data_IF_955571841729
#
_entry.id   IF_955571841729
#
_cell.length_a   1.000
_cell.length_b   1.000
_cell.length_c   1.000
_cell.angle_alpha   90.00
_cell.angle_beta   90.00
_cell.angle_gamma   90.00
#
_symmetry.space_group_name_H-M   'P 1'
#
loop_
_entity.id
_entity.type
_entity.pdbx_description
1 polymer ?
#
# COMPACT_ATOMS: atom_id res chain seq x y z
N UNK A 1 7.56 -8.13 15.49
CA UNK A 1 6.82 -7.03 16.11
C UNK A 1 6.49 -7.43 17.19
N UNK A 2 5.02 -7.52 17.25
CA UNK A 2 3.20 -7.83 18.08
C UNK A 2 4.00 -8.83 19.47
N UNK A 3 5.04 -9.78 18.88
CA UNK A 3 5.42 -10.64 20.12
C UNK A 3 6.38 -10.38 20.63
N UNK A 4 7.41 -9.32 20.28
CA UNK A 4 8.17 -8.79 21.17
C UNK A 4 7.56 -8.05 22.38
N UNK A 5 6.81 -7.78 22.32
CA UNK A 5 5.45 -6.55 23.27
C UNK A 5 4.93 -7.99 24.39
N UNK A 6 5.14 -8.99 23.95
CA UNK A 6 4.46 -10.17 25.10
C UNK A 6 2.87 -10.46 24.10
N UNK A 7 2.86 -9.58 22.98
CA UNK A 7 1.45 -9.93 22.56
C UNK A 7 1.04 -11.30 21.67
N UNK A 8 0.03 -12.05 21.82
CA UNK A 8 0.04 -13.16 20.96
C UNK A 8 -1.19 -13.14 19.89
N UNK A 9 -0.69 -12.69 19.16
CA UNK A 9 -2.11 -11.84 17.97
C UNK A 9 -2.45 -13.82 17.43
N UNK A 10 -3.90 -13.83 16.67
CA UNK A 10 -3.67 -14.95 16.18
C UNK A 10 -2.61 -14.92 14.45
N UNK A 11 -1.35 -14.89 14.67
CA UNK A 11 -1.12 -14.77 13.62
C UNK A 11 -1.40 -15.66 12.42
N UNK A 12 -1.38 -17.16 12.53
CA UNK A 12 -1.57 -18.00 11.50
C UNK A 12 -3.01 -18.03 10.80
N UNK A 13 -4.14 -17.99 11.81
CA UNK A 13 -5.48 -17.56 10.99
C UNK A 13 -5.47 -15.89 10.59
N UNK A 14 -4.70 -15.21 11.09
CA UNK A 14 -4.59 -14.00 9.95
C UNK A 14 -3.79 -14.04 8.83
N UNK A 15 -2.85 -14.77 8.58
CA UNK A 15 -1.97 -14.77 7.60
C UNK A 15 -3.26 -15.52 6.29
N UNK A 16 -4.21 -16.73 7.24
CA UNK A 16 -4.72 -17.75 5.99
C UNK A 16 -5.70 -16.45 5.80
N UNK A 17 -6.37 -15.62 6.59
CA UNK A 17 -7.84 -14.66 6.36
C UNK A 17 -7.26 -13.48 5.58
N UNK A 18 -6.12 -12.79 5.26
CA UNK A 18 -5.30 -12.15 3.86
C UNK A 18 -5.26 -12.73 2.88
N UNK A 19 -4.58 -13.95 2.76
CA UNK A 19 -4.36 -15.03 1.74
C UNK A 19 -6.03 -15.64 0.96
N UNK A 20 -7.16 -15.75 2.06
CA UNK A 20 -8.45 -15.62 1.10
C UNK A 20 -9.33 -14.42 1.06
N UNK A 21 -8.71 -12.80 1.25
CA UNK A 21 -8.95 -12.12 0.75
C UNK A 21 -8.51 -11.74 -0.41
N UNK A 22 -6.95 -11.64 -0.53
CA UNK A 22 -6.53 -11.76 -1.86
C UNK A 22 -6.97 -12.82 -2.91
N UNK A 23 -7.07 -13.78 -2.50
CA UNK A 23 -7.94 -14.53 -3.26
C UNK A 23 -9.40 -14.27 -3.64
N UNK A 24 -10.14 -14.08 -3.02
CA UNK A 24 -11.35 -13.69 -3.33
C UNK A 24 -11.89 -12.43 -4.18
N UNK A 25 -10.48 -11.27 -3.81
CA UNK A 25 -10.57 -9.99 -4.67
C UNK A 25 -10.25 -10.63 -5.87
N UNK A 26 -9.24 -11.25 -6.25
CA UNK A 26 -8.97 -11.72 -7.57
C UNK A 26 -10.30 -12.66 -8.56
N UNK A 27 -10.70 -13.42 -7.96
CA UNK A 27 -11.46 -14.99 -8.49
C UNK A 27 -12.80 -13.51 -8.33
N UNK A 28 -13.34 -12.39 -7.62
CA UNK A 28 -14.49 -11.39 -8.08
C UNK A 28 -14.35 -10.84 -9.57
N UNK A 29 -12.70 -10.52 -9.74
CA UNK A 29 -12.52 -9.98 -11.20
C UNK A 29 -12.66 -10.53 -12.51
N UNK A 30 -12.84 -12.24 -12.28
CA UNK A 30 -12.88 -12.55 -13.21
C UNK A 30 -14.06 -12.90 -13.94
N UNK A 31 -14.33 -12.79 -14.88
CA UNK A 31 -15.69 -13.02 -16.17
C UNK A 31 -16.28 -14.66 -15.38
N UNK A 32 -17.81 -14.53 -15.18
CA UNK A 32 -18.13 -16.14 -14.01
C UNK A 32 -17.79 -15.93 -12.92
N UNK A 33 -17.11 -14.93 -12.67
CA UNK A 33 -16.14 -15.34 -11.01
C UNK A 33 -17.17 -14.66 -9.80
N UNK A 34 -16.47 -14.84 -8.42
CA UNK A 34 -17.62 -14.55 -7.15
C UNK A 34 -18.33 -13.63 -7.03
N UNK A 35 -19.42 -13.73 -6.94
CA UNK A 35 -20.41 -12.24 -6.78
C UNK A 35 -19.46 -10.97 -5.87
N UNK A 36 -19.86 -9.75 -6.45
CA UNK A 36 -18.96 -8.66 -5.43
C UNK A 36 -19.73 -8.64 -3.74
N UNK A 37 -20.81 -9.05 -3.70
CA UNK A 37 -21.30 -8.65 -2.28
C UNK A 37 -20.73 -9.99 -1.60
N UNK A 38 -20.34 -10.96 -2.55
CA UNK A 38 -19.77 -12.75 -1.74
C UNK A 38 -18.69 -12.02 -0.94
N UNK A 39 -17.67 -10.97 -2.38
CA UNK A 39 -16.23 -10.79 -2.37
C UNK A 39 -15.93 -9.81 -0.65
N UNK A 40 -17.04 -8.78 -0.62
CA UNK A 40 -17.09 -7.55 -0.06
C UNK A 40 -17.26 -8.21 1.34
N UNK A 41 -17.94 -9.46 1.50
CA UNK A 41 -17.82 -10.36 2.87
C UNK A 41 -17.58 -10.92 3.27
N UNK A 42 -16.21 -11.38 2.61
CA UNK A 42 -14.62 -11.60 3.02
C UNK A 42 -14.40 -11.31 4.41
N UNK A 43 -13.62 -9.72 4.04
CA UNK A 43 -13.36 -9.02 5.26
C UNK A 43 -13.63 -9.13 6.18
N UNK A 44 -15.57 -8.70 6.50
CA UNK A 44 -15.85 -8.99 8.17
C UNK A 44 -16.03 -10.31 8.49
N UNK A 45 -16.21 -11.33 7.56
CA UNK A 45 -16.10 -12.78 7.85
C UNK A 45 -14.97 -12.88 8.75
N UNK A 46 -13.81 -12.84 7.92
CA UNK A 46 -12.32 -12.70 8.20
C UNK A 46 -12.11 -12.31 9.31
N UNK A 47 -12.77 -10.91 10.09
CA UNK A 47 -12.70 -10.36 11.08
C UNK A 47 -13.32 -11.22 12.30
N UNK A 48 -14.73 -11.46 11.84
CA UNK A 48 -15.24 -12.39 13.42
C UNK A 48 -14.71 -13.68 13.52
N UNK A 49 -14.19 -14.49 11.87
CA UNK A 49 -13.42 -15.59 12.62
C UNK A 49 -12.18 -15.50 13.30
N UNK A 50 -11.30 -14.01 12.98
CA UNK A 50 -10.25 -13.90 14.20
C UNK A 50 -10.82 -13.95 15.81
N UNK A 51 -11.56 -13.24 16.04
CA UNK A 51 -12.20 -12.96 16.73
C UNK A 51 -12.68 -13.92 17.42
N UNK A 52 -13.45 -15.17 16.72
CA UNK A 52 -13.61 -15.62 17.32
C UNK A 52 -12.30 -17.23 17.83
N UNK A 53 -11.86 -17.36 16.56
CA UNK A 53 -10.59 -17.84 17.26
C UNK A 53 -9.82 -17.48 18.43
N UNK A 54 -9.44 -16.05 18.45
CA UNK A 54 -8.87 -15.87 19.60
C UNK A 54 -9.82 -16.28 21.39
N UNK A 55 -11.38 -16.31 20.78
CA UNK A 55 -11.97 -16.31 22.27
C UNK A 55 -11.78 -18.25 22.73
N UNK A 56 -11.59 -19.00 21.91
CA UNK A 56 -11.35 -20.12 21.57
C UNK A 56 -10.06 -20.51 22.07
N UNK A 57 -9.16 -19.77 22.36
CA UNK A 57 -8.05 -19.82 22.68
C UNK A 57 -8.06 -20.25 24.42
N UNK A 58 -7.14 -21.45 24.64
CA UNK A 58 -6.99 -21.47 26.40
C UNK A 58 -6.85 -20.22 27.07
N UNK A 59 -6.12 -19.28 26.97
CA UNK A 59 -5.58 -17.98 27.43
C UNK A 59 -6.29 -16.86 26.85
N UNK A 60 -7.15 -16.32 27.38
CA UNK A 60 -8.20 -15.11 26.89
C UNK A 60 -7.50 -14.17 26.20
N UNK A 61 -7.63 -14.23 24.84
CA UNK A 61 -6.97 -12.90 24.44
C UNK A 61 -7.27 -11.73 24.69
N UNK A 62 -6.00 -10.70 24.83
CA UNK A 62 -5.92 -9.48 25.27
C UNK A 62 -6.62 -8.40 24.10
N UNK A 63 -7.15 -7.28 24.74
CA UNK A 63 -7.70 -6.29 23.64
C UNK A 63 -6.17 -5.98 22.71
N UNK A 64 -4.83 -6.00 23.25
CA UNK A 64 -4.03 -5.62 22.35
C UNK A 64 -3.97 -7.26 21.58
N UNK A 65 -4.60 -8.59 21.65
CA UNK A 65 -4.52 -9.59 20.65
C UNK A 65 -5.06 -9.60 19.23
N UNK A 66 -6.18 -8.91 19.50
CA UNK A 66 -7.54 -9.04 19.00
C UNK A 66 -6.94 -7.90 18.19
N UNK A 67 -6.49 -6.35 18.20
CA UNK A 67 -5.75 -5.18 17.53
C UNK A 67 -4.98 -5.46 16.79
N UNK A 68 -4.10 -6.25 16.87
CA UNK A 68 -2.27 -6.74 16.20
C UNK A 68 -2.97 -7.70 15.21
N UNK A 69 -4.08 -8.45 15.41
CA UNK A 69 -4.48 -9.68 14.48
C UNK A 69 -5.39 -8.40 13.35
N UNK A 70 -6.41 -7.78 13.93
CA UNK A 70 -7.17 -7.36 12.69
C UNK A 70 -6.36 -5.88 11.89
N UNK A 71 -5.21 -5.52 12.96
CA UNK A 71 -4.26 -4.70 12.41
C UNK A 71 -3.72 -5.33 11.12
N UNK A 72 -3.38 -6.80 11.49
CA UNK A 72 -2.14 -7.63 10.75
C UNK A 72 -3.68 -7.99 9.49
N UNK A 73 -4.80 -8.16 9.37
CA UNK A 73 -5.54 -8.25 7.92
C UNK A 73 -5.99 -7.18 7.52
N UNK A 74 -6.23 -6.32 7.87
CA UNK A 74 -6.08 -4.34 7.42
C UNK A 74 -4.66 -4.52 6.48
N UNK A 75 -3.85 -4.28 7.41
CA UNK A 75 -2.75 -3.62 6.34
C UNK A 75 -1.67 -4.99 5.71
N UNK A 76 -2.09 -6.22 5.64
CA UNK A 76 -1.25 -7.21 4.76
C UNK A 76 -2.20 -8.03 4.24
N UNK A 77 -3.23 -7.35 4.29
CA UNK A 77 -4.60 -8.17 3.39
C UNK A 77 -5.17 -7.36 2.70
N UNK A 78 -6.25 -6.26 3.39
CA UNK A 78 -7.10 -5.22 2.27
C UNK A 78 -6.35 -4.14 2.11
N UNK A 79 -5.30 -3.65 2.56
CA UNK A 79 -4.64 -2.58 1.88
C UNK A 79 -4.14 -2.91 0.43
N UNK A 80 -3.02 -4.31 0.42
CA UNK A 80 -2.17 -4.93 -0.84
C UNK A 80 -3.91 -5.49 -1.61
N UNK A 81 -4.55 -6.08 -1.64
CA UNK A 81 -5.61 -6.48 -1.89
C UNK A 81 -5.96 -5.79 -3.32
N UNK A 82 -6.01 -4.09 -3.10
CA UNK A 82 -5.93 -2.73 -4.34
C UNK A 82 -5.20 -2.84 -5.15
N UNK A 83 -3.95 -4.08 -5.17
CA UNK A 83 -2.99 -4.03 -6.35
C UNK A 83 -3.63 -4.54 -6.97
N UNK A 84 -4.53 -5.67 -6.40
CA UNK A 84 -5.19 -6.88 -7.67
C UNK A 84 -6.15 -5.94 -8.36
N UNK A 85 -7.00 -5.11 -7.49
CA UNK A 85 -8.09 -4.26 -7.98
C UNK A 85 -7.64 -3.36 -8.70
N UNK A 86 -6.21 -2.73 -8.58
CA UNK A 86 -6.07 -2.07 -9.78
C UNK A 86 -5.80 -2.66 -11.28
N UNK A 87 -4.73 -3.92 -10.92
CA UNK A 87 -4.39 -4.42 -12.05
C UNK A 87 -5.51 -5.03 -13.05
N UNK A 88 -6.68 -5.25 -12.23
CA UNK A 88 -7.82 -5.81 -13.11
C UNK A 88 -8.92 -4.88 -13.73
N UNK A 89 -8.22 -3.48 -13.61
CA UNK A 89 -9.08 -2.19 -14.46
C UNK A 89 -8.99 -2.40 -15.77
N UNK A 90 -9.86 -2.57 -16.55
CA UNK A 90 -9.71 -2.91 -17.78
C UNK A 90 -10.06 -2.21 -18.78
N UNK A 91 -10.96 -0.88 -18.38
CA UNK A 91 -11.28 0.47 -18.34
C UNK A 91 -10.26 1.41 -19.35
N UNK A 92 -10.68 1.33 -20.88
CA UNK A 92 -9.68 1.82 -21.91
C UNK A 92 -9.55 3.25 -21.77
N UNK A 93 -10.91 3.45 -21.33
CA UNK A 93 -10.98 5.13 -21.20
C UNK A 93 -10.26 6.03 -19.70
N UNK A 94 -9.68 4.79 -19.25
CA UNK A 94 -8.29 5.09 -17.79
C UNK A 94 -7.09 4.95 -18.60
N UNK A 95 -6.77 4.86 -19.68
CA UNK A 95 -5.46 4.91 -20.07
C UNK A 95 -5.48 4.73 -21.78
N UNK A 96 -5.99 6.00 -22.55
CA UNK A 96 -6.43 5.62 -24.00
C UNK A 96 -4.83 6.11 -24.73
N UNK A 97 -3.92 6.20 -24.50
CA UNK A 97 -2.41 6.36 -24.70
C UNK A 97 -2.32 4.30 -25.23
N UNK A 98 -2.61 3.57 -24.17
CA UNK A 98 -1.73 2.30 -24.36
C UNK A 98 -2.45 1.41 -25.36
N UNK A 99 -1.59 0.72 -25.25
CA UNK A 99 -1.83 -0.42 -26.29
C UNK A 99 -2.53 -2.09 -25.87
N UNK A 100 -2.97 -2.60 -26.86
CA UNK A 100 -3.61 -4.38 -26.14
C UNK A 100 -2.12 -4.99 -25.57
N UNK A 101 -1.20 -4.46 -25.57
CA UNK A 101 -0.36 -5.66 -24.78
C UNK A 101 -0.14 -5.30 -23.33
N UNK A 102 -0.65 -3.62 -23.33
CA UNK A 102 -0.62 -3.11 -21.79
C UNK A 102 -1.80 -2.46 -21.50
N UNK A 103 -2.75 -3.44 -20.78
CA UNK A 103 -4.04 -3.13 -20.39
C UNK A 103 -4.07 -1.68 -19.40
N UNK A 104 -4.71 -1.02 -19.02
CA UNK A 104 -4.95 0.03 -18.44
C UNK A 104 -4.73 -0.07 -17.26
N UNK A 105 -5.26 -1.03 -16.40
CA UNK A 105 -4.80 -1.23 -14.77
C UNK A 105 -3.64 -1.76 -14.67
N UNK A 106 -2.72 -1.91 -15.57
CA UNK A 106 -1.12 -2.62 -15.82
C UNK A 106 -0.72 -1.23 -15.74
N UNK A 107 -1.20 -0.37 -17.02
CA UNK A 107 -0.30 0.82 -16.96
C UNK A 107 -0.63 1.63 -15.60
N UNK A 108 -1.32 1.92 -15.10
CA UNK A 108 -1.70 2.39 -13.64
C UNK A 108 -0.54 1.79 -12.35
N UNK A 109 -0.86 0.28 -12.62
CA UNK A 109 -0.33 -0.36 -11.49
C UNK A 109 1.21 0.03 -11.74
N UNK A 110 1.78 -0.35 -13.07
CA UNK A 110 3.46 0.22 -12.98
C UNK A 110 3.54 1.37 -12.83
N UNK A 111 2.94 2.98 -13.20
CA UNK A 111 3.33 4.43 -13.13
C UNK A 111 2.93 4.36 -11.30
N UNK A 112 1.62 3.77 -11.04
CA UNK A 112 1.84 3.85 -9.19
C UNK A 112 3.39 3.21 -8.72
N UNK A 113 4.05 1.89 -8.86
CA UNK A 113 5.35 1.49 -8.87
C UNK A 113 6.24 2.58 -8.99
N UNK A 114 6.59 2.75 -9.81
CA UNK A 114 7.42 4.43 -10.42
C UNK A 114 7.51 5.09 -9.65
N UNK A 115 6.17 6.03 -9.35
CA UNK A 115 5.95 7.02 -8.59
C UNK A 115 6.56 6.31 -7.19
N UNK A 116 5.85 5.57 -6.49
CA UNK A 116 6.64 5.08 -5.13
C UNK A 116 8.36 4.97 -5.57
N UNK A 117 8.83 4.16 -6.39
CA UNK A 117 10.29 4.14 -6.76
C UNK A 117 11.01 5.82 -6.43
N UNK A 118 10.78 6.88 -7.44
CA UNK A 118 10.77 8.22 -7.62
C UNK A 118 10.82 9.08 -6.07
N UNK A 119 9.29 8.55 -5.67
CA UNK A 119 9.78 9.24 -4.38
C UNK A 119 11.08 8.65 -3.60
N UNK A 120 10.87 7.73 -3.36
CA UNK A 120 12.36 6.78 -2.75
C UNK A 120 13.53 7.59 -2.96
N UNK A 121 13.84 7.37 -4.15
CA UNK A 121 15.35 7.90 -4.18
C UNK A 121 15.55 9.34 -4.91
N UNK A 122 14.39 9.76 -5.03
CA UNK A 122 14.79 11.54 -4.86
C UNK A 122 14.20 11.87 -2.81
N UNK A 123 13.53 11.29 -2.32
CA UNK A 123 13.73 11.67 -1.01
C UNK A 123 15.01 10.85 -0.53
N UNK A 124 15.94 10.36 -0.80
CA UNK A 124 17.02 9.51 -0.80
C UNK A 124 18.28 11.07 -1.25
N UNK A 125 18.62 10.75 -2.14
CA UNK A 125 18.83 11.97 -2.47
C UNK A 125 19.06 13.82 -2.17
N UNK A 126 17.75 14.32 -2.43
CA UNK A 126 17.85 15.44 -2.05
C UNK A 126 18.23 15.40 -0.33
N UNK A 127 17.53 14.23 0.43
CA UNK A 127 17.80 14.06 1.96
C UNK A 127 19.41 14.17 2.17
N UNK A 128 20.21 13.17 1.50
CA UNK A 128 21.64 13.14 1.67
C UNK A 128 22.31 14.18 1.45
N UNK A 129 21.76 15.55 0.34
CA UNK A 129 22.54 16.55 -0.21
C UNK A 129 22.28 17.86 0.41
N UNK A 130 20.99 18.15 0.93
CA UNK A 130 20.46 19.16 1.59
C UNK A 130 19.45 18.80 2.60
N UNK A 131 19.69 17.51 3.17
CA UNK A 131 18.73 17.49 4.78
C UNK A 131 19.29 18.11 5.44
N UNK A 132 18.59 19.13 6.63
CA UNK A 132 19.04 20.03 7.75
C UNK A 132 18.47 19.28 8.70
N UNK A 133 16.90 19.11 8.55
CA UNK A 133 15.72 19.38 9.24
C UNK A 133 14.89 17.40 9.11
N UNK A 134 15.35 17.15 10.71
CA UNK A 134 14.50 16.03 10.36
C UNK A 134 13.28 16.17 10.94
N UNK A 135 12.73 15.05 9.65
CA UNK A 135 11.18 14.73 9.35
C UNK A 135 10.19 14.56 10.50
N UNK A 136 10.72 13.41 11.37
CA UNK A 136 10.12 12.94 12.75
C UNK A 136 11.11 12.60 13.60
N UNK A 137 10.94 12.62 14.93
CA UNK A 137 11.37 11.93 16.34
C UNK A 137 11.86 10.27 15.88
N UNK A 138 10.92 9.13 15.11
CA UNK A 138 11.15 8.29 15.01
C UNK A 138 11.42 7.70 13.88
N UNK A 139 12.04 8.69 12.74
CA UNK A 139 13.06 8.19 11.90
C UNK A 139 13.63 9.33 12.19
N UNK A 140 14.65 9.91 12.94
CA UNK A 140 15.93 11.38 12.14
C UNK A 140 16.79 10.92 11.34
N UNK A 141 16.87 10.33 10.56
CA UNK A 141 17.59 10.02 9.16
C UNK A 141 16.81 10.48 8.21
N UNK A 142 15.42 10.69 8.15
CA UNK A 142 14.09 11.23 7.01
C UNK A 142 14.46 12.84 7.89
N UNK A 143 14.76 13.32 6.62
CA UNK A 143 14.40 15.04 6.44
C UNK A 143 13.52 15.59 5.77
N UNK A 144 12.83 16.75 5.77
CA UNK A 144 11.90 17.46 5.61
C UNK A 144 12.62 18.10 3.73
N UNK A 145 13.83 18.34 3.32
CA UNK A 145 14.03 18.48 2.81
C UNK A 145 14.19 17.38 1.80
N UNK A 146 14.55 15.91 2.05
CA UNK A 146 14.15 14.97 1.52
C UNK A 146 12.80 14.54 1.03
N UNK A 147 11.89 14.96 2.04
CA UNK A 147 10.49 14.44 1.64
C UNK A 147 10.18 15.19 0.91
N UNK A 148 10.24 16.74 0.77
CA UNK A 148 9.58 17.35 -0.12
C UNK A 148 10.26 17.05 -1.92
N UNK A 149 11.85 16.52 -1.63
CA UNK A 149 12.49 16.32 -2.87
C UNK A 149 11.74 14.78 -3.48
N UNK A 150 11.26 13.76 -3.01
CA UNK A 150 10.51 13.20 -3.23
C UNK A 150 9.55 13.32 -3.44
N UNK A 151 8.72 13.92 -3.08
CA UNK A 151 7.36 14.49 -4.00
C UNK A 151 7.69 14.68 -5.06
N UNK A 152 8.22 15.93 -5.01
CA UNK A 152 8.81 16.65 -6.65
C UNK A 152 9.07 15.79 -7.64
N UNK A 153 9.92 14.37 -7.39
CA UNK A 153 10.43 13.45 -8.16
C UNK A 153 9.14 12.38 -8.66
N UNK A 154 8.27 12.15 -7.41
CA UNK A 154 7.07 11.31 -7.75
C UNK A 154 5.70 12.46 -8.51
N UNK A 155 6.03 13.65 -8.36
CA UNK A 155 4.93 14.67 -9.41
C UNK A 155 5.48 14.47 -10.20
N UNK A 156 6.59 14.67 -11.03
CA UNK A 156 7.15 14.76 -12.26
C UNK A 156 7.13 13.38 -12.60
N UNK A 157 7.05 12.23 -12.21
CA UNK A 157 7.11 10.72 -12.84
C UNK A 157 5.45 11.00 -13.08
N UNK A 158 4.61 11.09 -12.20
CA UNK A 158 3.31 10.80 -12.41
C UNK A 158 3.20 11.85 -13.62
N UNK A 159 3.10 13.17 -14.16
CA UNK A 159 3.28 13.76 -15.01
C UNK A 159 3.37 12.74 -15.92
N UNK A 160 4.68 12.81 -16.23
CA UNK A 160 5.19 12.27 -17.21
C UNK A 160 4.19 10.84 -17.62
N UNK A 161 4.36 9.76 -16.77
CA UNK A 161 3.25 8.60 -16.85
C UNK A 161 1.44 9.16 -17.28
N UNK A 162 1.44 10.45 -16.67
CA UNK A 162 -0.08 10.56 -17.05
C UNK A 162 -0.37 11.12 -19.10
N UNK A 163 0.62 11.76 -19.24
CA UNK A 163 1.30 11.89 -20.45
C UNK A 163 1.53 10.83 -21.83
N UNK A 164 2.02 9.56 -20.73
CA UNK A 164 2.10 8.57 -21.94
C UNK A 164 0.62 7.75 -22.12
N UNK A 165 -0.41 7.79 -20.82
CA UNK A 165 -1.27 7.21 -20.83
C UNK A 165 -2.37 8.13 -21.63
N UNK A 166 -2.25 9.77 -21.97
CA UNK A 166 -2.99 9.93 -22.87
C UNK A 166 -4.30 10.79 -22.12
N UNK A 167 -3.54 11.01 -20.44
CA UNK A 167 -4.89 12.04 -19.54
C UNK A 167 -4.79 13.20 -19.76
N UNK A 168 -5.80 13.41 -19.41
CA UNK A 168 -6.62 14.98 -20.29
C UNK A 168 -5.57 15.86 -19.37
N UNK A 169 -5.77 17.56 -19.44
CA UNK A 169 -5.27 18.96 -19.17
C UNK A 169 -3.82 18.67 -18.98
N UNK A 170 -3.03 18.10 -20.07
CA UNK A 170 -1.24 17.42 -19.72
C UNK A 170 -1.18 17.36 -18.65
N UNK A 171 -1.43 16.26 -18.88
CA UNK A 171 -1.17 15.46 -17.55
C UNK A 171 -1.06 15.91 -16.05
N UNK A 172 -2.33 17.20 -15.84
CA UNK A 172 -1.94 17.54 -14.41
C UNK A 172 -2.74 16.24 -13.19
N UNK A 173 -3.94 15.46 -13.84
CA UNK A 173 -4.24 14.99 -12.52
C UNK A 173 -3.23 13.27 -12.13
N UNK A 174 -2.06 13.31 -13.44
CA UNK A 174 -0.68 12.45 -12.76
C UNK A 174 -0.10 12.91 -11.53
N UNK A 175 0.58 14.52 -11.84
CA UNK A 175 1.00 15.26 -11.14
C UNK A 175 0.52 15.77 -9.52
N UNK A 176 -0.92 15.82 -9.38
CA UNK A 176 -1.79 15.65 -8.35
C UNK A 176 -1.69 13.97 -7.93
N UNK A 177 -1.54 12.73 -8.51
CA UNK A 177 -1.51 11.71 -7.75
C UNK A 177 -0.47 11.36 -7.69
N UNK A 178 0.99 11.63 -8.21
CA UNK A 178 2.10 11.80 -8.07
C UNK A 178 2.47 12.30 -6.59
N UNK A 179 2.01 13.39 -6.35
CA UNK A 179 2.25 14.55 -4.47
C UNK A 179 1.30 13.37 -3.53
N UNK A 180 0.23 13.08 -4.22
CA UNK A 180 -0.46 11.73 -3.05
C UNK A 180 0.10 10.77 -2.74
N UNK A 181 0.76 10.06 -4.00
CA UNK A 181 1.47 8.87 -3.56
C UNK A 181 2.73 9.22 -2.81
N UNK A 182 3.54 9.87 -2.75
CA UNK A 182 4.55 10.77 -1.90
C UNK A 182 4.39 10.99 -0.65
N UNK A 183 2.99 11.18 -0.11
CA UNK A 183 2.20 11.94 0.85
C UNK A 183 2.05 10.39 1.53
N UNK A 184 1.24 9.56 0.95
CA UNK A 184 0.87 7.72 1.73
C UNK A 184 2.14 6.81 1.76
N UNK A 185 2.93 6.97 0.39
CA UNK A 185 4.22 6.14 0.83
C UNK A 185 4.84 6.53 1.83
N UNK A 186 5.27 8.05 2.08
CA UNK A 186 5.86 8.33 3.51
C UNK A 186 5.12 8.05 4.94
N UNK A 187 3.57 8.30 4.62
CA UNK A 187 2.62 8.34 5.90
C UNK A 187 3.16 6.27 6.26
N UNK A 188 3.57 5.15 5.37
CA UNK A 188 3.67 3.89 5.36
C UNK A 188 4.75 3.34 6.10
N UNK A 189 6.19 4.20 5.56
CA UNK A 189 7.29 3.92 6.20
C UNK A 189 7.54 4.78 7.16
N UNK A 190 6.72 5.55 7.78
CA UNK A 190 6.68 5.89 8.98
C UNK A 190 5.86 4.81 9.88
N UNK A 191 4.99 4.46 9.50
CA UNK A 191 3.93 3.81 10.65
C UNK A 191 5.29 2.51 10.66
N UNK A 192 5.63 2.08 9.58
CA UNK A 192 6.64 0.77 9.60
C UNK A 192 7.38 1.42 11.09
N UNK A 193 8.36 2.33 10.86
CA UNK A 193 9.13 2.89 11.51
C UNK A 193 8.48 2.84 12.77
N UNK A 194 7.58 3.43 13.22
CA UNK A 194 6.89 3.75 14.69
C UNK A 194 6.81 2.49 15.35
N UNK A 195 6.33 1.29 14.59
CA UNK A 195 6.17 -0.20 14.69
C UNK A 195 7.35 -0.80 15.32
N UNK A 196 8.65 -0.45 14.25
CA UNK A 196 9.77 -1.20 15.10
C UNK A 196 10.17 -0.43 16.06
N UNK A 197 10.08 0.92 16.57
CA UNK A 197 10.94 1.61 17.49
C UNK A 197 9.67 0.93 18.60
N UNK A 198 8.52 0.96 18.60
CA UNK A 198 7.75 0.31 19.48
C UNK A 198 8.11 -1.23 19.89
N UNK A 199 8.26 -1.90 19.46
CA UNK A 199 8.82 -3.44 18.80
C UNK A 199 9.82 -3.34 19.79
N UNK A 200 11.00 -2.38 20.04
CA UNK A 200 12.26 -2.26 20.61
C UNK A 200 13.50 -2.93 19.73
N UNK A 201 12.86 -3.24 17.90
CA UNK A 201 13.57 -3.85 16.60
C UNK A 201 14.17 -2.76 15.90
N UNK A 202 15.03 -2.56 15.12
CA UNK A 202 15.24 -2.11 14.20
C UNK A 202 14.72 -2.42 12.71
N UNK A 203 14.77 -3.25 12.59
CA UNK A 203 14.40 -4.69 11.89
C UNK A 203 13.47 -5.23 11.76
N UNK A 204 12.57 -5.39 10.80
CA UNK A 204 11.11 -6.36 10.59
C UNK A 204 11.32 -7.84 10.78
N UNK A 205 12.11 -7.97 10.47
CA UNK A 205 13.09 -9.57 10.59
C UNK A 205 14.33 -10.01 9.50
N UNK A 206 14.90 -10.89 9.20
CA UNK A 206 16.32 -11.25 9.10
C UNK A 206 15.77 -11.90 7.62
N UNK A 207 14.52 -12.26 6.94
CA UNK A 207 14.24 -12.78 5.96
C UNK A 207 15.74 -12.49 4.76
N UNK A 208 16.33 -11.52 4.53
CA UNK A 208 16.69 -11.08 3.46
C UNK A 208 17.74 -10.83 3.86
N UNK A 209 18.78 -11.67 3.71
CA UNK A 209 20.31 -11.37 4.46
C UNK A 209 21.20 -9.77 3.99
N UNK A 210 21.63 -9.44 4.68
CA UNK A 210 21.65 -7.83 4.84
C UNK A 210 20.85 -6.88 4.28
N UNK A 211 19.55 -7.17 3.84
CA UNK A 211 18.60 -6.34 3.83
C UNK A 211 17.07 -6.33 4.14
N UNK A 212 17.18 -6.48 5.75
CA UNK A 212 16.16 -6.69 6.39
C UNK A 212 14.83 -7.26 6.53
N UNK A 213 13.61 -7.29 6.42
CA UNK A 213 13.07 -8.33 6.66
C UNK A 213 11.70 -7.57 5.57
N UNK A 214 10.76 -8.33 4.86
CA UNK A 214 10.33 -8.30 3.67
C UNK A 214 9.60 -6.94 3.73
N UNK A 215 8.71 -6.30 5.19
CA UNK A 215 8.38 -5.13 5.24
C UNK A 215 8.90 -4.28 4.92
N UNK A 216 10.01 -3.79 4.98
CA UNK A 216 11.16 -2.96 4.97
C UNK A 216 11.10 -2.43 3.76
N UNK A 217 11.09 -3.25 2.78
CA UNK A 217 10.73 -3.22 1.38
C UNK A 217 9.45 -2.76 1.07
N UNK A 218 8.54 -2.95 1.28
CA UNK A 218 7.02 -3.00 0.56
C UNK A 218 5.94 -2.27 1.75
N UNK A 219 6.66 -1.20 2.67
CA UNK A 219 5.92 -0.07 4.10
C UNK A 219 5.07 0.53 3.08
N UNK A 220 6.15 1.25 2.20
CA UNK A 220 5.29 2.12 1.32
C UNK A 220 4.17 1.56 -0.26
N UNK A 221 4.75 0.67 0.09
CA UNK A 221 3.42 -0.26 -1.33
C UNK A 221 1.91 -1.23 -0.70
N UNK A 222 1.90 -0.45 0.56
CA UNK A 222 0.84 -1.31 1.52
C UNK A 222 -0.58 -0.37 1.68
N UNK A 223 0.33 0.95 2.16
CA UNK A 223 -1.58 1.94 1.94
C UNK A 223 -1.10 2.78 0.65
N UNK A 224 -0.13 2.78 -0.17
CA UNK A 224 -0.55 3.91 -1.45
C UNK A 224 -1.64 2.78 -2.99
N UNK A 225 -1.58 1.25 -2.90
CA UNK A 225 -2.72 1.05 -3.57
C UNK A 225 -3.98 1.44 -3.42
N UNK A 226 -4.66 1.40 -2.13
CA UNK A 226 -5.84 1.48 -1.47
C UNK A 226 -6.26 3.05 -2.32
N UNK A 227 -4.98 3.92 -1.66
CA UNK A 227 -5.55 5.57 -2.57
C UNK A 227 -5.63 5.60 -3.80
N UNK A 228 -4.54 4.91 -4.28
CA UNK A 228 -4.71 4.88 -5.92
C UNK A 228 -5.69 4.76 -6.77
N UNK A 229 -6.20 3.40 -6.15
CA UNK A 229 -7.56 2.46 -6.81
C UNK A 229 -8.52 3.69 -6.57
N UNK A 230 -9.11 4.57 -5.08
CA UNK A 230 -10.24 5.22 -5.26
C UNK A 230 -10.08 6.57 -6.03
N UNK A 231 -8.60 6.86 -6.05
CA UNK A 231 -8.65 8.29 -6.91
C UNK A 231 -8.69 7.82 -8.52
N UNK A 232 -8.11 6.52 -8.84
CA UNK A 232 -8.40 6.52 -10.13
C UNK A 232 -10.27 6.48 -10.49
N UNK A 233 -10.39 5.14 -9.82
CA UNK A 233 -11.95 4.63 -10.11
C UNK A 233 -13.32 5.59 -9.62
N UNK A 234 -13.02 6.25 -8.90
CA UNK A 234 -13.74 7.30 -8.54
C UNK A 234 -13.51 9.18 -9.52
N UNK A 235 -12.13 9.68 -8.83
CA UNK A 235 -11.98 10.68 -10.10
C UNK A 235 -11.51 11.05 -11.73
N UNK A 236 -11.11 9.82 -11.53
CA UNK A 236 -10.26 9.58 -13.38
C UNK A 236 -11.75 9.76 -14.06
N UNK A 237 -12.71 8.80 -14.06
CA UNK A 237 -13.95 8.92 -15.18
C UNK A 237 -14.72 10.24 -14.91
N UNK A 238 -14.57 11.18 -14.36
CA UNK A 238 -14.86 12.20 -13.66
C UNK A 238 -14.09 13.42 -14.71
N UNK A 239 -12.86 13.12 -15.04
CA UNK A 239 -11.83 14.00 -15.79
C UNK A 239 -11.72 13.46 -17.47
N UNK A 240 -12.24 12.73 -17.86
CA UNK A 240 -12.25 11.78 -19.06
C UNK A 240 -13.47 12.18 -20.26
N UNK A 241 -14.62 12.68 -19.13
CA UNK A 241 -15.95 12.97 -19.64
C UNK A 241 -16.05 14.55 -20.28
#
# INVERSE_FOLDING_TARGET
>A
MAQFKGMRPATKTTLVACQLLLFSTQWAAVSGGLPGELSSAVLPLSGAAICAWLLLQPVTGSIADVAASIFGLFYLGFLPSHWLSLRNLTLVELAPGTSELCTSGLAITLSACLMIVCSDIGSWAFGRRWGKRPLSPISPGKTVEGALGGCLCAMAMGEICALVMGWPYLGLPGLILGALIALIAMVGDLTESMMKRDAGVKDSGDVLPGHGGILDRIDSYLFTPAVVYYVVALIQPLLVR
#
